data_IF_942093374565
#
_entry.id   IF_942093374565
#
_cell.length_a   1.000
_cell.length_b   1.000
_cell.length_c   1.000
_cell.angle_alpha   90.00
_cell.angle_beta   90.00
_cell.angle_gamma   90.00
#
_symmetry.space_group_name_H-M   'P 1'
#
loop_
_entity.id
_entity.type
_entity.pdbx_description
1 polymer ?
#
# COMPACT_ATOMS: atom_id res chain seq x y z
N UNK A 1 6.20 -38.94 -4.92
CA UNK A 1 5.64 -37.67 -4.54
C UNK A 1 6.83 -37.55 -3.51
N UNK A 2 7.78 -36.27 -3.73
CA UNK A 2 9.10 -35.44 -3.07
C UNK A 2 8.23 -35.44 -1.62
N UNK A 3 8.74 -36.10 -0.74
CA UNK A 3 8.09 -35.84 0.66
C UNK A 3 8.46 -34.25 0.76
N UNK A 4 7.36 -33.79 1.68
CA UNK A 4 7.93 -32.22 2.08
C UNK A 4 8.39 -32.18 3.45
N UNK A 5 9.29 -31.51 3.42
CA UNK A 5 10.02 -31.51 4.91
C UNK A 5 9.36 -31.33 6.17
N UNK A 6 9.38 -31.35 7.25
CA UNK A 6 9.24 -31.07 8.53
C UNK A 6 8.83 -29.35 8.34
N UNK A 7 9.99 -28.37 8.10
CA UNK A 7 10.06 -27.25 7.64
C UNK A 7 9.66 -26.58 6.70
N UNK A 8 9.38 -27.37 5.85
CA UNK A 8 8.48 -26.44 4.46
C UNK A 8 6.92 -27.03 4.98
N UNK A 9 6.44 -27.90 5.35
CA UNK A 9 5.21 -28.03 6.16
C UNK A 9 4.47 -26.96 6.82
N UNK A 10 5.57 -26.44 8.12
CA UNK A 10 5.32 -25.75 9.20
C UNK A 10 5.21 -24.27 8.26
N UNK A 11 6.12 -23.76 7.31
CA UNK A 11 6.41 -22.69 6.85
C UNK A 11 4.67 -22.47 5.59
N UNK A 12 4.15 -23.85 5.29
CA UNK A 12 2.79 -23.42 4.38
C UNK A 12 1.62 -23.33 5.64
N UNK A 13 1.73 -24.11 6.62
CA UNK A 13 0.87 -23.17 7.39
C UNK A 13 0.89 -21.90 7.97
N UNK A 14 1.80 -21.01 8.56
CA UNK A 14 2.26 -20.24 8.66
C UNK A 14 1.48 -19.40 7.52
N UNK A 15 1.88 -19.30 5.95
CA UNK A 15 1.35 -18.96 4.96
C UNK A 15 -0.20 -18.70 5.07
N UNK A 16 -1.03 -19.98 5.77
CA UNK A 16 -2.03 -20.58 4.87
C UNK A 16 -3.00 -19.57 6.44
N UNK A 17 -1.92 -19.08 6.88
CA UNK A 17 -2.57 -18.46 8.76
C UNK A 17 -2.66 -16.82 8.46
N UNK A 18 -1.51 -16.66 7.52
CA UNK A 18 -1.35 -15.50 7.59
C UNK A 18 -2.67 -14.70 6.13
N UNK A 19 -2.81 -16.02 5.11
CA UNK A 19 -3.83 -15.42 4.17
C UNK A 19 -5.01 -15.58 5.02
N UNK A 20 -5.44 -16.49 5.62
CA UNK A 20 -6.70 -16.93 6.35
C UNK A 20 -7.21 -15.24 7.24
N UNK A 21 -6.26 -14.87 7.92
CA UNK A 21 -6.30 -13.48 9.05
C UNK A 21 -6.60 -12.32 8.19
N UNK A 22 -5.53 -12.21 6.75
CA UNK A 22 -5.80 -11.18 5.85
C UNK A 22 -7.59 -11.07 5.42
N UNK A 23 -7.78 -12.31 5.03
CA UNK A 23 -9.35 -12.54 4.17
C UNK A 23 -10.52 -12.06 5.52
N UNK A 24 -10.21 -12.25 6.77
CA UNK A 24 -10.52 -12.23 7.81
C UNK A 24 -11.41 -10.56 7.96
N UNK A 25 -9.87 -9.53 7.90
CA UNK A 25 -9.71 -8.65 8.39
C UNK A 25 -10.51 -7.16 7.02
N UNK A 26 -10.05 -7.83 5.96
CA UNK A 26 -10.43 -7.44 5.04
C UNK A 26 -11.51 -7.59 4.77
N UNK A 27 -12.70 -8.95 4.98
CA UNK A 27 -14.16 -8.98 4.66
C UNK A 27 -14.87 -8.04 5.96
N UNK A 28 -14.46 -7.80 7.31
CA UNK A 28 -14.80 -6.84 8.23
C UNK A 28 -14.50 -5.98 8.08
N UNK A 29 -13.31 -5.36 7.72
CA UNK A 29 -13.33 -3.75 8.31
C UNK A 29 -12.33 -3.58 6.95
N UNK A 30 -12.15 -3.92 5.61
CA UNK A 30 -11.45 -3.50 4.62
C UNK A 30 -10.39 -3.30 5.08
N UNK A 31 -9.48 -2.85 3.23
CA UNK A 31 -8.09 -1.98 3.39
C UNK A 31 -8.40 -0.55 4.31
N UNK A 32 -7.02 -0.38 5.16
CA UNK A 32 -7.02 0.79 5.28
C UNK A 32 -6.48 1.39 4.59
N UNK A 33 -7.08 2.88 3.94
CA UNK A 33 -6.75 3.39 2.25
C UNK A 33 -5.99 4.71 2.93
N UNK A 34 -5.24 5.57 2.04
CA UNK A 34 -4.59 6.58 2.09
C UNK A 34 -5.61 7.96 2.01
N UNK A 35 -5.21 8.53 2.77
CA UNK A 35 -6.01 10.08 3.03
C UNK A 35 -6.33 10.81 1.93
N UNK A 36 -5.86 10.39 0.90
CA UNK A 36 -6.12 11.07 -0.57
C UNK A 36 -7.42 9.85 -1.55
N UNK A 37 -7.57 8.79 -1.13
CA UNK A 37 -8.16 7.59 -1.31
C UNK A 37 -9.55 7.95 -0.43
N UNK A 38 -9.47 8.01 0.41
CA UNK A 38 -10.70 8.83 1.35
C UNK A 38 -11.72 9.86 1.09
N UNK A 39 -12.60 9.82 1.48
CA UNK A 39 -13.19 11.22 2.32
C UNK A 39 -12.68 11.67 3.37
N UNK A 40 -12.37 13.16 3.02
CA UNK A 40 -11.16 13.68 4.23
C UNK A 40 -11.60 15.09 4.37
N UNK A 41 -11.57 15.68 5.77
CA UNK A 41 -11.65 17.05 5.86
C UNK A 41 -10.79 17.56 5.97
N UNK A 42 -10.67 18.73 5.41
CA UNK A 42 -9.62 19.69 5.11
C UNK A 42 -9.99 20.86 5.62
N UNK A 43 -8.77 21.41 6.63
CA UNK A 43 -8.82 22.88 7.30
C UNK A 43 -8.20 24.10 6.57
N UNK A 44 -7.59 24.87 5.89
CA UNK A 44 -6.81 25.68 5.78
C UNK A 44 -6.68 26.87 6.82
N UNK A 45 -5.30 27.11 7.37
CA UNK A 45 -5.12 28.13 8.15
C UNK A 45 -3.76 29.04 7.72
N UNK A 46 -4.16 30.26 8.04
CA UNK A 46 -3.54 31.47 7.62
C UNK A 46 -2.64 32.18 8.69
N UNK A 47 -1.78 31.50 8.82
CA UNK A 47 -0.79 31.83 9.52
C UNK A 47 -0.21 33.00 9.65
N UNK A 48 0.22 33.30 8.69
CA UNK A 48 0.78 35.10 8.34
C UNK A 48 2.48 35.09 9.05
N UNK A 49 2.97 33.91 8.97
CA UNK A 49 4.26 33.72 9.72
C UNK A 49 5.30 32.40 9.25
N UNK A 50 6.60 32.28 9.91
CA UNK A 50 7.18 31.38 9.85
C UNK A 50 7.18 30.18 10.26
N UNK A 51 5.96 29.08 9.95
CA UNK A 51 6.00 27.73 11.19
C UNK A 51 6.30 26.60 10.74
N UNK A 52 6.70 25.90 11.51
CA UNK A 52 7.44 24.72 11.36
C UNK A 52 6.14 23.84 10.79
N UNK A 53 5.81 22.62 10.30
CA UNK A 53 5.04 21.87 9.66
C UNK A 53 5.02 20.70 11.26
N UNK A 54 6.50 20.24 11.56
CA UNK A 54 6.72 19.45 13.31
C UNK A 54 5.35 20.08 14.01
N UNK A 55 5.81 21.18 14.32
CA UNK A 55 5.09 22.27 15.62
C UNK A 55 3.40 21.81 15.12
N UNK A 56 3.02 21.92 14.16
CA UNK A 56 1.18 21.74 13.68
C UNK A 56 0.86 20.28 13.43
N UNK A 57 1.79 19.60 13.75
CA UNK A 57 1.65 18.12 13.51
C UNK A 57 1.94 17.57 14.77
N UNK A 58 2.34 18.27 15.90
CA UNK A 58 2.51 18.23 16.99
C UNK A 58 1.23 18.69 17.87
N UNK A 59 0.68 20.11 17.53
CA UNK A 59 -0.90 20.91 17.88
C UNK A 59 -1.83 19.62 17.49
N UNK A 60 -2.20 18.95 16.30
CA UNK A 60 -3.27 18.76 15.28
C UNK A 60 -2.82 17.05 16.43
N UNK A 61 -1.41 16.03 16.32
CA UNK A 61 -2.12 15.07 17.00
C UNK A 61 -2.66 14.86 18.90
N UNK A 62 -2.37 16.55 19.50
CA UNK A 62 -3.41 16.85 20.74
C UNK A 62 -4.26 16.83 20.52
N UNK A 63 -4.98 17.08 19.69
CA UNK A 63 -6.24 16.79 19.18
C UNK A 63 -7.01 16.67 18.79
N UNK A 64 -6.34 14.97 17.69
CA UNK A 64 -6.52 13.87 16.88
C UNK A 64 -5.31 12.95 16.96
N UNK A 65 -5.09 12.23 18.64
CA UNK A 65 -4.44 11.62 18.37
C UNK A 65 -4.03 10.10 17.31
N UNK A 66 -5.51 9.49 17.27
CA UNK A 66 -4.96 8.04 16.14
C UNK A 66 -5.97 8.18 15.22
N UNK A 67 -5.62 9.62 14.44
CA UNK A 67 -6.35 9.31 13.01
C UNK A 67 -4.96 10.00 12.06
N UNK A 68 -4.79 9.26 11.08
CA UNK A 68 -3.37 9.99 9.73
C UNK A 68 -4.17 11.31 9.57
N UNK A 69 -2.84 11.97 10.07
CA UNK A 69 -2.94 13.54 9.37
C UNK A 69 -2.27 13.63 8.08
N UNK A 70 -2.82 14.19 7.36
CA UNK A 70 -1.35 15.32 6.36
C UNK A 70 -1.74 16.93 6.67
N UNK A 71 -0.64 17.05 6.04
CA UNK A 71 0.01 18.68 6.88
C UNK A 71 0.90 19.31 5.90
N UNK A 72 0.30 20.13 5.14
CA UNK A 72 1.19 20.41 3.94
C UNK A 72 1.29 22.39 4.18
N UNK A 73 2.90 23.13 3.71
CA UNK A 73 2.49 24.21 3.62
C UNK A 73 1.71 24.63 2.51
N UNK A 74 1.11 25.59 2.12
CA UNK A 74 0.60 25.91 0.86
C UNK A 74 0.78 27.55 1.01
N UNK A 75 0.38 28.02 -0.50
CA UNK A 75 -0.01 29.00 -0.65
C UNK A 75 1.58 29.35 -1.04
N UNK A 76 1.70 30.60 -2.33
CA UNK A 76 3.14 31.03 -2.71
C UNK A 76 4.39 31.59 -1.55
N UNK A 77 3.79 31.96 -0.49
CA UNK A 77 4.14 32.32 0.57
C UNK A 77 4.56 31.34 1.71
N UNK A 78 4.18 30.48 1.71
CA UNK A 78 4.59 29.26 2.47
C UNK A 78 3.96 29.36 4.11
N UNK A 79 3.08 30.55 4.31
CA UNK A 79 2.57 30.93 5.28
C UNK A 79 1.25 30.63 5.52
N UNK A 80 0.43 29.57 4.74
CA UNK A 80 -0.47 29.14 5.14
C UNK A 80 -0.93 27.60 5.84
N UNK A 81 -1.46 26.66 6.16
CA UNK A 81 -1.11 25.52 6.27
C UNK A 81 -2.64 24.85 5.98
N UNK A 82 -2.57 24.27 5.59
CA UNK A 82 -3.20 22.85 5.30
C UNK A 82 -3.21 21.61 5.85
N UNK A 83 -4.86 21.52 6.51
CA UNK A 83 -4.78 20.10 7.71
C UNK A 83 -5.38 19.40 6.99
N UNK A 84 -4.99 18.31 6.94
CA UNK A 84 -6.47 17.30 6.35
C UNK A 84 -6.35 15.82 6.98
N UNK A 85 -7.70 15.26 7.48
CA UNK A 85 -8.01 14.13 8.25
C UNK A 85 -9.08 13.47 7.70
N UNK A 86 -9.51 12.36 8.48
CA UNK A 86 -10.35 11.51 8.29
C UNK A 86 -11.57 12.34 8.09
N UNK A 87 -12.09 12.95 9.72
CA UNK A 87 -12.32 13.95 9.93
C UNK A 87 -12.10 14.64 10.96
N UNK A 88 -13.08 16.38 10.64
CA UNK A 88 -12.50 17.18 11.28
C UNK A 88 -13.80 17.93 12.32
N UNK A 89 -14.16 17.81 13.15
CA UNK A 89 -15.44 18.49 14.15
C UNK A 89 -15.07 19.59 14.35
N UNK A 90 -16.04 20.86 14.50
CA UNK A 90 -16.11 22.20 14.56
C UNK A 90 -15.27 22.33 16.09
N UNK A 91 -15.48 21.09 16.89
CA UNK A 91 -15.02 20.97 18.03
C UNK A 91 -13.47 20.99 18.08
N UNK A 92 -13.26 20.12 17.35
CA UNK A 92 -11.78 19.83 17.06
C UNK A 92 -10.81 21.08 16.08
N UNK A 93 -11.39 21.47 15.37
CA UNK A 93 -10.79 23.10 14.44
C UNK A 93 -10.90 24.04 15.83
N UNK A 94 -12.19 24.17 16.53
CA UNK A 94 -11.89 25.18 17.39
C UNK A 94 -10.10 25.25 18.25
N UNK A 95 -10.24 23.75 18.52
CA UNK A 95 -9.01 23.50 19.52
C UNK A 95 -7.69 23.63 18.73
N UNK A 96 -7.59 23.14 17.67
CA UNK A 96 -6.28 23.23 16.83
C UNK A 96 -6.47 25.23 16.54
N UNK A 97 -7.24 25.72 16.49
CA UNK A 97 -7.34 27.38 15.83
C UNK A 97 -6.13 27.73 17.39
N UNK A 98 -7.13 27.67 18.63
CA UNK A 98 -6.24 28.13 19.56
C UNK A 98 -5.42 28.04 20.07
N UNK A 99 -5.27 26.26 19.90
CA UNK A 99 -3.42 26.48 20.31
C UNK A 99 -2.21 27.11 19.42
N UNK A 100 -2.93 27.11 18.23
CA UNK A 100 -2.16 27.93 17.17
C UNK A 100 -1.99 29.20 17.49
N UNK A 101 -2.82 29.85 17.70
CA UNK A 101 -2.99 31.32 18.18
C UNK A 101 -2.08 31.45 19.26
N UNK A 102 -2.56 30.37 20.46
CA UNK A 102 -1.69 30.60 21.54
C UNK A 102 -0.09 30.31 21.71
N UNK A 103 0.38 28.96 20.31
CA UNK A 103 1.76 29.14 20.13
C UNK A 103 2.33 30.31 19.22
N UNK A 104 1.66 30.69 18.07
CA UNK A 104 2.13 31.85 17.06
C UNK A 104 1.67 32.90 17.33
N UNK A 105 0.69 33.59 18.36
CA UNK A 105 0.50 35.00 18.71
C UNK A 105 -0.64 35.21 17.36
N UNK A 106 -1.18 34.55 16.87
CA UNK A 106 -2.26 35.05 16.13
C UNK A 106 -3.52 34.87 16.46
N UNK A 107 -4.83 35.85 15.63
CA UNK A 107 -5.99 36.03 16.11
C UNK A 107 -6.95 35.28 14.88
N UNK A 108 -6.75 34.17 14.75
CA UNK A 108 -7.36 33.41 13.60
C UNK A 108 -8.68 33.12 14.17
N UNK A 109 -9.62 33.45 13.58
CA UNK A 109 -11.14 33.37 14.20
C UNK A 109 -11.50 31.65 13.46
N UNK A 110 -12.27 31.05 14.20
CA UNK A 110 -12.84 29.84 13.78
C UNK A 110 -13.86 29.72 12.93
N UNK A 111 -14.95 31.16 12.74
CA UNK A 111 -15.59 31.39 11.80
C UNK A 111 -14.89 31.46 10.30
N UNK A 112 -13.89 32.17 9.99
CA UNK A 112 -13.30 32.12 8.68
C UNK A 112 -12.33 31.25 8.14
N UNK A 113 -12.62 30.03 9.05
CA UNK A 113 -11.82 28.79 8.85
C UNK A 113 -13.27 27.89 8.09
N UNK A 114 -13.34 27.33 6.86
CA UNK A 114 -14.46 26.54 6.66
C UNK A 114 -13.61 25.16 6.52
N UNK A 115 -14.75 24.06 6.85
CA UNK A 115 -14.36 22.77 6.49
C UNK A 115 -14.50 22.17 5.45
N UNK A 116 -13.70 21.85 4.37
CA UNK A 116 -13.65 21.63 3.30
C UNK A 116 -13.98 19.71 3.15
N UNK A 117 -15.19 19.44 2.57
CA UNK A 117 -15.19 18.08 2.66
C UNK A 117 -14.38 18.01 0.84
N UNK A 118 -13.22 16.89 1.13
CA UNK A 118 -13.00 16.50 -0.11
C UNK A 118 -13.47 14.92 -0.26
N UNK A 119 -13.62 15.06 -1.76
CA UNK A 119 -14.77 13.61 -2.25
C UNK A 119 -13.77 12.45 -2.35
N UNK A 120 -13.99 11.43 -2.01
CA UNK A 120 -13.27 9.85 -2.16
C UNK A 120 -12.97 9.72 -4.11
N UNK A 121 -11.18 9.99 -3.65
CA UNK A 121 -10.44 9.49 -5.05
C UNK A 121 -11.16 7.67 -5.17
N UNK A 122 -11.38 7.21 -6.19
CA UNK A 122 -11.54 5.22 -5.92
C UNK A 122 -10.53 4.77 -6.61
N UNK A 123 -9.89 4.34 -5.52
CA UNK A 123 -8.99 3.13 -5.74
C UNK A 123 -8.62 3.13 -7.18
N UNK A 124 -9.55 2.43 -7.73
CA UNK A 124 -9.14 1.86 -8.89
C UNK A 124 -8.98 2.98 -10.08
N UNK A 125 -9.27 4.15 -10.32
CA UNK A 125 -8.21 5.38 -11.41
C UNK A 125 -7.08 5.43 -10.99
N UNK A 126 -6.25 4.89 -9.70
CA UNK A 126 -4.98 5.38 -9.17
C UNK A 126 -4.60 3.66 -9.76
N UNK A 127 -5.36 2.87 -9.87
CA UNK A 127 -5.12 1.34 -10.52
C UNK A 127 -4.50 1.57 -11.99
N UNK A 128 -5.83 1.99 -12.33
CA UNK A 128 -6.04 1.64 -13.99
C UNK A 128 -5.33 1.95 -15.09
N UNK A 129 -4.29 3.34 -14.74
CA UNK A 129 -3.33 3.33 -15.73
C UNK A 129 -1.99 2.15 -15.79
N UNK A 130 -1.75 1.35 -14.85
CA UNK A 130 -1.29 0.47 -14.75
C UNK A 130 -1.19 -1.00 -14.45
N UNK A 131 -2.46 -1.20 -14.90
CA UNK A 131 -3.22 -3.00 -15.25
C UNK A 131 -2.57 -3.42 -16.48
N UNK A 132 -3.00 -2.40 -17.21
CA UNK A 132 -2.65 -2.74 -19.21
C UNK A 132 -1.41 -2.92 -19.46
N UNK A 133 -0.63 -2.13 -18.84
CA UNK A 133 1.31 -2.20 -18.73
C UNK A 133 1.85 -3.33 -17.95
N UNK A 134 1.12 -3.60 -17.11
CA UNK A 134 1.25 -4.83 -16.37
C UNK A 134 1.10 -6.28 -16.76
N UNK A 135 -0.09 -6.03 -17.31
CA UNK A 135 -0.59 -7.60 -17.81
C UNK A 135 -0.08 -8.00 -19.40
N UNK A 136 0.28 -6.83 -19.76
CA UNK A 136 1.03 -7.44 -21.20
C UNK A 136 2.61 -7.81 -20.62
N UNK A 137 3.11 -7.27 -20.09
CA UNK A 137 4.55 -7.87 -19.39
C UNK A 137 4.43 -9.32 -18.82
N UNK A 138 3.36 -9.26 -18.08
CA UNK A 138 3.43 -10.44 -17.48
C UNK A 138 3.06 -11.83 -18.30
N UNK A 139 2.06 -11.88 -19.36
CA UNK A 139 1.87 -12.69 -20.68
C UNK A 139 3.26 -12.94 -21.10
N UNK A 140 3.88 -11.64 -21.50
CA UNK A 140 5.43 -11.97 -22.29
C UNK A 140 6.21 -12.58 -21.69
N UNK A 141 5.89 -12.44 -20.06
CA UNK A 141 6.99 -13.07 -18.75
C UNK A 141 6.33 -14.74 -19.23
N UNK A 142 5.35 -14.79 -18.86
CA UNK A 142 4.78 -16.30 -19.34
C UNK A 142 5.65 -17.08 -20.59
N UNK A 143 5.03 -16.65 -21.73
CA UNK A 143 5.22 -17.10 -22.69
C UNK A 143 7.01 -17.24 -22.65
N UNK A 144 7.76 -16.40 -22.52
CA UNK A 144 9.18 -16.86 -22.32
C UNK A 144 9.62 -18.05 -21.06
N UNK A 145 8.72 -17.69 -20.04
CA UNK A 145 8.74 -19.30 -19.67
C UNK A 145 8.49 -20.84 -20.33
N UNK A 146 7.26 -20.59 -21.00
CA UNK A 146 7.07 -21.86 -21.32
C UNK A 146 7.84 -22.11 -22.74
N UNK A 147 8.66 -21.35 -23.37
CA UNK A 147 9.48 -21.80 -24.37
C UNK A 147 10.53 -22.19 -23.75
N UNK A 148 11.48 -21.01 -22.46
CA UNK A 148 12.66 -21.60 -22.37
C UNK A 148 12.35 -22.54 -21.05
N UNK A 149 11.68 -23.72 -20.83
CA UNK A 149 11.34 -24.22 -19.88
C UNK A 149 10.61 -25.66 -20.20
N UNK A 150 10.86 -25.58 -21.62
CA UNK A 150 9.58 -26.75 -22.50
C UNK A 150 10.19 -28.05 -22.01
N UNK A 151 11.17 -27.92 -22.03
CA UNK A 151 11.77 -30.12 -21.56
C UNK A 151 11.12 -30.11 -20.00
N UNK A 152 10.96 -29.12 -19.49
CA UNK A 152 9.75 -29.47 -18.00
C UNK A 152 8.27 -29.64 -17.60
N UNK A 153 8.18 -29.61 -19.25
CA UNK A 153 6.39 -29.21 -19.32
C UNK A 153 5.83 -27.61 -19.71
N UNK A 154 5.94 -27.36 -20.94
CA UNK A 154 5.51 -25.65 -21.11
C UNK A 154 4.48 -25.13 -19.88
N UNK A 155 3.18 -25.94 -20.27
CA UNK A 155 2.09 -25.45 -19.81
C UNK A 155 1.77 -25.58 -18.31
N UNK A 156 2.49 -26.53 -17.81
CA UNK A 156 2.52 -26.94 -16.60
C UNK A 156 3.13 -25.95 -15.58
N UNK A 157 4.66 -25.86 -16.37
CA UNK A 157 5.45 -24.90 -15.80
C UNK A 157 5.11 -23.06 -16.07
N UNK A 158 4.34 -22.88 -16.67
CA UNK A 158 3.04 -21.56 -16.71
C UNK A 158 2.62 -21.39 -16.51
N UNK A 159 1.55 -21.73 -15.94
CA UNK A 159 0.26 -22.33 -14.73
C UNK A 159 1.07 -22.45 -13.37
N UNK A 160 2.19 -23.09 -12.86
CA UNK A 160 2.92 -23.11 -11.39
C UNK A 160 3.16 -22.12 -11.66
N UNK A 161 3.77 -20.93 -12.62
CA UNK A 161 4.65 -20.19 -12.46
C UNK A 161 3.70 -18.64 -11.92
N UNK A 162 2.23 -18.91 -12.82
CA UNK A 162 1.48 -17.78 -12.40
C UNK A 162 0.71 -18.31 -11.18
N UNK A 163 0.47 -19.71 -10.53
CA UNK A 163 -0.02 -19.77 -9.39
C UNK A 163 1.12 -18.86 -8.05
N UNK A 164 1.94 -19.35 -8.57
CA UNK A 164 3.24 -18.65 -7.64
C UNK A 164 3.05 -16.84 -7.41
N UNK A 165 2.90 -16.65 -8.69
CA UNK A 165 3.38 -14.99 -8.81
C UNK A 165 1.32 -14.64 -7.90
N UNK A 166 0.73 -15.17 -7.90
CA UNK A 166 -0.53 -14.74 -7.63
C UNK A 166 -0.41 -14.78 -6.04
N UNK A 167 -0.20 -15.98 -5.71
CA UNK A 167 -0.23 -16.35 -3.91
C UNK A 167 1.03 -15.54 -3.35
N UNK A 168 1.91 -14.88 -3.93
CA UNK A 168 3.05 -14.16 -3.19
C UNK A 168 2.22 -12.44 -3.42
N UNK A 169 1.54 -12.25 -4.53
CA UNK A 169 0.35 -11.15 -4.15
C UNK A 169 -0.33 -11.08 -3.07
N UNK A 170 -1.37 -12.29 -2.64
CA UNK A 170 -2.38 -12.74 -1.70
C UNK A 170 -1.73 -12.51 -0.62
N UNK A 171 -0.57 -13.00 -0.39
CA UNK A 171 0.49 -12.78 0.95
C UNK A 171 0.46 -11.27 0.87
N UNK A 172 1.01 -10.78 0.29
CA UNK A 172 1.42 -9.37 0.49
C UNK A 172 -0.09 -8.33 0.92
N UNK A 173 -0.97 -8.44 0.16
CA UNK A 173 -1.96 -8.13 0.59
C UNK A 173 -2.36 -8.11 1.88
N UNK A 174 -2.87 -9.46 2.27
CA UNK A 174 -2.86 -10.35 3.46
C UNK A 174 -2.14 -9.28 4.59
N UNK A 175 -0.79 -9.41 4.59
CA UNK A 175 -0.20 -8.18 5.24
C UNK A 175 -0.58 -7.27 5.68
N UNK A 176 -0.71 -6.62 4.42
CA UNK A 176 -1.10 -5.11 4.38
C UNK A 176 -2.05 -4.97 5.11
N UNK A 177 -2.97 -5.50 5.02
CA UNK A 177 -4.51 -5.55 5.42
C UNK A 177 -4.17 -6.21 7.27
N UNK A 178 -3.60 -7.02 7.86
CA UNK A 178 -3.53 -7.23 9.07
C UNK A 178 -2.11 -5.97 9.85
N UNK A 179 -1.49 -5.57 9.18
CA UNK A 179 -0.81 -3.92 9.55
C UNK A 179 -1.44 -3.15 9.54
N UNK A 180 -2.14 -2.80 8.39
CA UNK A 180 -3.30 -1.37 8.88
C UNK A 180 -2.33 -0.68 7.73
N UNK A 181 -1.13 -0.91 7.23
CA UNK A 181 -0.53 0.03 6.47
C UNK A 181 -1.89 0.80 5.46
N UNK A 182 -1.32 1.82 5.04
CA UNK A 182 -2.35 2.50 4.23
C UNK A 182 -2.36 2.26 2.59
N UNK A 183 -3.27 2.37 2.28
CA UNK A 183 -2.86 1.56 0.77
C UNK A 183 -3.93 2.53 0.15
N UNK A 184 -2.42 3.05 -0.99
CA UNK A 184 -2.85 4.10 -1.93
C UNK A 184 -1.52 3.88 -2.77
N UNK A 185 -0.50 5.33 -2.83
CA UNK A 185 0.19 5.21 -4.35
C UNK A 185 1.68 4.52 -3.68
N UNK A 186 1.93 4.10 -2.58
CA UNK A 186 2.93 3.07 -2.07
C UNK A 186 2.66 1.48 -2.07
N UNK A 187 1.46 1.29 -2.55
CA UNK A 187 0.96 0.15 -2.63
C UNK A 187 1.61 -0.18 -4.13
N UNK A 188 1.83 0.29 -5.04
CA UNK A 188 2.05 -0.29 -6.30
C UNK A 188 3.48 -0.23 -6.40
N UNK A 189 4.53 0.27 -5.69
CA UNK A 189 5.96 0.03 -6.03
C UNK A 189 6.19 -1.71 -5.09
N UNK A 190 5.59 -1.50 -4.32
CA UNK A 190 5.28 -2.44 -3.61
C UNK A 190 5.32 -4.05 -3.83
N UNK A 191 3.98 -4.04 -4.94
CA UNK A 191 3.49 -4.55 -5.54
C UNK A 191 4.78 -5.58 -6.53
N UNK A 192 4.71 -4.37 -7.07
CA UNK A 192 6.19 -4.73 -8.23
C UNK A 192 7.56 -5.38 -7.41
N UNK A 193 7.85 -5.09 -6.47
CA UNK A 193 8.59 -5.24 -5.82
C UNK A 193 8.50 -6.81 -5.36
N UNK A 194 7.69 -7.42 -4.99
CA UNK A 194 7.11 -8.17 -4.66
C UNK A 194 7.21 -9.28 -5.85
N UNK A 195 6.43 -9.11 -7.12
CA UNK A 195 6.26 -9.74 -8.49
C UNK A 195 7.91 -9.74 -8.83
N UNK A 196 8.89 -8.72 -8.68
CA UNK A 196 9.69 -8.84 -9.27
C UNK A 196 10.66 -10.15 -8.36
N UNK A 197 10.97 -9.63 -7.23
CA UNK A 197 11.75 -10.70 -6.39
C UNK A 197 10.66 -12.25 -6.31
N UNK A 198 9.71 -12.39 -6.55
CA UNK A 198 8.84 -13.57 -6.94
C UNK A 198 9.20 -14.14 -8.26
N UNK A 199 9.64 -13.37 -9.43
CA UNK A 199 9.97 -14.15 -10.44
C UNK A 199 11.39 -14.44 -10.17
N UNK A 200 11.98 -13.73 -9.88
CA UNK A 200 13.92 -14.26 -8.97
C UNK A 200 13.39 -15.41 -8.91
N UNK A 201 12.96 -15.81 -7.72
CA UNK A 201 12.79 -16.84 -7.07
C UNK A 201 12.39 -18.11 -7.82
N UNK A 202 10.92 -18.06 -8.68
CA UNK A 202 10.85 -19.02 -9.72
C UNK A 202 11.52 -19.16 -10.70
N UNK A 203 12.31 -18.35 -11.06
CA UNK A 203 14.07 -18.74 -12.51
C UNK A 203 14.35 -19.41 -11.71
N UNK A 204 15.33 -19.20 -10.78
CA UNK A 204 16.16 -19.45 -10.16
C UNK A 204 15.57 -21.21 -9.43
N UNK A 205 14.53 -21.31 -9.29
CA UNK A 205 13.55 -22.68 -9.43
C UNK A 205 14.04 -23.64 -10.58
N UNK A 206 13.15 -23.32 -11.36
CA UNK A 206 13.56 -23.93 -12.93
C UNK A 206 14.50 -23.90 -13.75
N UNK A 207 15.53 -22.88 -12.83
CA UNK A 207 17.16 -23.39 -13.63
C UNK A 207 17.54 -24.46 -12.98
N UNK A 208 17.15 -24.52 -12.09
CA UNK A 208 17.70 -26.00 -10.75
C UNK A 208 16.97 -27.29 -11.33
N UNK A 209 15.89 -27.01 -11.88
CA UNK A 209 14.99 -28.43 -12.23
C UNK A 209 15.42 -28.49 -13.94
N UNK A 210 15.75 -27.63 -14.45
CA UNK A 210 16.14 -28.07 -15.83
C UNK A 210 17.24 -28.49 -16.33
N UNK A 211 18.25 -27.86 -15.08
CA UNK A 211 19.89 -28.41 -15.07
C UNK A 211 19.38 -30.40 -14.80
N UNK A 212 19.24 -30.67 -13.78
CA UNK A 212 19.06 -31.62 -13.09
C UNK A 212 18.58 -32.81 -14.05
N UNK A 213 17.23 -32.38 -14.73
CA UNK A 213 16.39 -32.95 -16.04
C UNK A 213 17.65 -33.23 -17.07
N UNK A 214 18.65 -32.49 -17.64
CA UNK A 214 19.22 -32.51 -18.43
C UNK A 214 20.57 -33.04 -17.75
N UNK A 215 20.61 -33.92 -16.57
CA UNK A 215 21.69 -34.69 -16.25
C UNK A 215 20.74 -36.00 -16.28
N UNK A 216 19.55 -36.00 -16.01
CA UNK A 216 18.98 -37.19 -16.03
C UNK A 216 19.13 -37.42 -17.46
N UNK A 217 18.79 -37.06 -18.58
CA UNK A 217 18.58 -37.02 -19.91
C UNK A 217 19.92 -37.51 -20.75
N UNK A 218 20.81 -37.63 -20.17
CA UNK A 218 22.76 -37.77 -20.12
C UNK A 218 23.05 -38.96 -19.72
N UNK A 219 22.26 -39.58 -19.10
CA UNK A 219 22.77 -40.73 -17.93
C UNK A 219 21.72 -41.88 -18.77
#
# INVERSE_FOLDING_TARGET
MKNITKKQKMIFIILAVIIIAGIAVISTIGFNLELKMQETKKIELYIQKDFEISDIKNIVKEVIPDESIMIQKVEVFEDSVSITAKDITDEQKQSIIDKVNEKYGTELKADSTEIINIPNMKIRDLVKPYVTSFAISTVLILVYIAIRYRKLGSIKTMINSLLIIVVGQVVLFSLIAITRIPVGRLTIPMVLIVYVCTLLGITNCLEKKLKLKKEEEKK
#
